data_IF_796405225717
#
_entry.id   IF_796405225717
#
_cell.length_a   1.000
_cell.length_b   1.000
_cell.length_c   1.000
_cell.angle_alpha   90.00
_cell.angle_beta   90.00
_cell.angle_gamma   90.00
#
_symmetry.space_group_name_H-M   'P 1'
#
loop_
_entity.id
_entity.type
_entity.pdbx_description
1 polymer ?
#
# COMPACT_ATOMS: atom_id res chain seq x y z
N UNK A 1 -7.13 -38.95 59.33
CA UNK A 1 -7.57 -37.27 58.29
C UNK A 1 -6.07 -36.74 57.76
N UNK A 2 -6.35 -36.95 56.31
CA UNK A 2 -5.05 -36.90 55.41
C UNK A 2 -5.83 -36.89 53.94
N UNK A 3 -6.41 -35.85 53.54
CA UNK A 3 -6.91 -35.56 52.27
C UNK A 3 -6.16 -34.91 51.48
N UNK A 4 -5.53 -34.91 50.19
CA UNK A 4 -4.78 -34.89 49.16
C UNK A 4 -5.73 -33.58 48.58
N UNK A 5 -5.61 -32.51 49.19
CA UNK A 5 -6.13 -31.41 48.47
C UNK A 5 -5.85 -30.77 46.96
N UNK A 6 -6.55 -31.33 45.87
CA UNK A 6 -6.40 -30.94 44.49
C UNK A 6 -5.87 -29.46 44.51
N UNK A 7 -4.70 -29.53 44.53
CA UNK A 7 -3.43 -28.01 43.76
C UNK A 7 -4.42 -28.10 42.52
N UNK A 8 -5.41 -27.11 42.00
CA UNK A 8 -6.13 -27.05 40.77
C UNK A 8 -4.88 -25.84 40.21
N UNK A 9 -4.07 -26.75 39.56
CA UNK A 9 -2.83 -25.60 38.98
C UNK A 9 -4.02 -24.55 38.07
N UNK A 10 -3.49 -23.16 38.58
CA UNK A 10 -4.19 -21.63 37.66
C UNK A 10 -3.21 -21.83 36.72
N UNK A 11 -3.08 -22.55 35.00
CA UNK A 11 -2.94 -22.48 34.27
C UNK A 11 -3.50 -21.05 33.65
N UNK A 12 -2.39 -19.87 33.93
CA UNK A 12 -2.44 -18.88 33.49
C UNK A 12 -2.74 -18.80 32.25
N UNK A 13 -4.26 -18.61 31.70
CA UNK A 13 -4.60 -18.80 30.34
C UNK A 13 -4.39 -17.40 29.34
N UNK A 14 -3.41 -17.48 28.99
CA UNK A 14 -2.40 -16.00 27.92
C UNK A 14 -3.60 -16.00 26.80
N UNK A 15 -4.04 -14.75 26.84
CA UNK A 15 -5.37 -13.93 26.18
C UNK A 15 -4.48 -13.54 24.48
N UNK A 16 -5.21 -14.16 23.80
CA UNK A 16 -5.12 -14.46 22.03
C UNK A 16 -5.19 -12.84 22.55
N UNK A 17 -4.07 -12.12 21.36
CA UNK A 17 -3.88 -11.09 20.86
C UNK A 17 -4.45 -10.78 19.66
N UNK A 18 -5.14 -10.26 19.20
CA UNK A 18 -6.61 -9.65 17.89
C UNK A 18 -5.54 -9.05 17.26
N UNK A 19 -4.83 -9.27 15.84
CA UNK A 19 -4.61 -8.34 15.10
C UNK A 19 -5.21 -7.75 13.88
N UNK A 20 -6.54 -8.09 14.20
CA UNK A 20 -7.74 -7.70 13.27
C UNK A 20 -7.61 -6.42 12.41
N UNK A 21 -7.38 -5.11 13.34
CA UNK A 21 -6.85 -3.89 13.05
C UNK A 21 -5.32 -3.51 12.60
N UNK A 22 -4.85 -4.26 13.37
CA UNK A 22 -3.25 -3.85 12.65
C UNK A 22 -3.37 -4.42 11.25
N UNK A 23 -4.10 -5.77 10.79
CA UNK A 23 -4.39 -6.30 9.56
C UNK A 23 -4.62 -5.47 8.90
N UNK A 24 -6.02 -4.86 9.53
CA UNK A 24 -6.80 -3.59 8.17
C UNK A 24 -5.97 -2.84 7.77
N UNK A 25 -5.12 -2.02 9.08
CA UNK A 25 -4.56 -0.94 8.90
C UNK A 25 -3.26 -1.08 7.83
N UNK A 26 -2.26 -2.58 8.13
CA UNK A 26 -1.85 -2.29 6.47
C UNK A 26 -1.82 -2.66 5.46
N UNK A 27 -3.48 -3.12 5.12
CA UNK A 27 -4.05 -3.32 3.75
C UNK A 27 -4.36 -1.72 3.27
N UNK A 28 -4.96 -1.39 4.33
CA UNK A 28 -5.62 -0.30 4.06
C UNK A 28 -4.51 0.79 3.39
N UNK A 29 -3.15 1.23 4.19
CA UNK A 29 -1.74 1.80 3.93
C UNK A 29 -1.05 1.32 2.75
N UNK A 30 -1.40 0.30 2.46
CA UNK A 30 -0.75 -0.54 1.24
C UNK A 30 -1.78 0.17 0.19
N UNK A 31 -2.51 -0.05 0.00
CA UNK A 31 -3.66 0.35 -0.65
C UNK A 31 -3.61 1.83 -1.29
N UNK A 32 -3.92 2.47 -0.20
CA UNK A 32 -3.39 4.17 -0.35
C UNK A 32 -2.36 4.32 -0.77
N UNK A 33 -1.24 3.61 -0.35
CA UNK A 33 0.29 3.94 -1.44
C UNK A 33 0.08 3.47 -2.48
N UNK A 34 0.04 2.22 -2.99
CA UNK A 34 -0.93 2.35 -4.11
C UNK A 34 -1.10 2.95 -5.39
N UNK A 35 -2.47 3.36 -4.69
CA UNK A 35 -3.44 4.28 -5.35
C UNK A 35 -2.75 5.36 -5.58
N UNK A 36 -1.78 6.16 -4.40
CA UNK A 36 -1.13 7.27 -4.63
C UNK A 36 -0.03 7.33 -5.84
N UNK A 37 0.66 6.12 -5.67
CA UNK A 37 1.74 5.93 -6.88
C UNK A 37 1.15 5.96 -8.34
N UNK A 38 -0.35 5.03 -8.34
CA UNK A 38 -0.82 5.66 -9.88
C UNK A 38 -1.06 6.69 -10.39
N UNK A 39 -1.73 7.62 -9.54
CA UNK A 39 -1.94 8.99 -9.58
C UNK A 39 -0.69 9.80 -9.97
N UNK A 40 0.33 9.35 -9.13
CA UNK A 40 1.58 9.86 -9.48
C UNK A 40 2.13 9.74 -10.92
N UNK A 41 2.36 8.82 -11.11
CA UNK A 41 2.48 8.41 -12.83
C UNK A 41 1.77 8.42 -13.80
N UNK A 42 0.32 9.02 -13.67
CA UNK A 42 -0.57 9.49 -14.22
C UNK A 42 -0.37 11.48 -14.07
N UNK A 43 0.17 11.66 -13.14
CA UNK A 43 0.60 13.30 -13.29
C UNK A 43 1.93 13.36 -13.71
N UNK A 44 2.65 12.42 -13.57
CA UNK A 44 3.46 12.58 -14.82
C UNK A 44 3.48 12.70 -16.27
N UNK A 45 2.93 11.50 -16.55
CA UNK A 45 2.54 11.64 -18.15
C UNK A 45 2.02 12.58 -18.44
N UNK A 46 0.96 13.63 -17.72
CA UNK A 46 0.25 14.52 -17.90
C UNK A 46 0.73 15.64 -17.91
N UNK A 47 2.61 15.83 -17.51
CA UNK A 47 3.14 16.75 -17.26
C UNK A 47 3.08 17.73 -15.91
N UNK A 48 2.07 16.99 -14.95
CA UNK A 48 2.22 17.76 -13.83
C UNK A 48 3.23 17.96 -12.85
N UNK A 49 3.83 16.70 -12.97
CA UNK A 49 5.40 17.14 -11.89
C UNK A 49 6.65 16.14 -12.89
N UNK A 50 7.68 16.94 -13.09
CA UNK A 50 9.04 16.11 -13.53
C UNK A 50 10.26 15.73 -12.15
N UNK A 51 10.21 14.86 -12.22
CA UNK A 51 11.36 14.33 -11.53
C UNK A 51 12.79 14.55 -12.35
N UNK A 52 13.47 14.89 -13.08
CA UNK A 52 14.67 15.09 -13.70
C UNK A 52 14.87 16.64 -13.69
N UNK A 53 14.37 17.41 -13.19
CA UNK A 53 14.48 19.01 -13.15
C UNK A 53 13.67 19.73 -13.89
N UNK A 54 13.79 20.44 -14.49
CA UNK A 54 12.62 20.94 -15.79
C UNK A 54 11.99 20.58 -16.75
N UNK A 55 12.98 19.74 -17.42
CA UNK A 55 13.15 18.56 -18.77
C UNK A 55 11.81 18.01 -18.26
N UNK A 56 10.97 17.51 -19.30
CA UNK A 56 9.91 16.84 -19.43
C UNK A 56 10.13 15.46 -21.13
N UNK A 57 11.52 15.14 -20.52
CA UNK A 57 11.84 14.13 -21.43
C UNK A 57 10.58 12.85 -21.33
N UNK A 58 10.40 12.12 -20.05
CA UNK A 58 9.58 11.11 -20.37
C UNK A 58 8.09 11.09 -20.46
N UNK A 59 8.05 12.71 -20.64
CA UNK A 59 5.98 12.72 -20.92
C UNK A 59 6.33 12.80 -22.24
N UNK A 60 6.99 13.63 -23.09
CA UNK A 60 7.10 13.80 -24.79
C UNK A 60 7.14 11.96 -25.22
N UNK A 61 8.39 11.02 -25.05
CA UNK A 61 8.34 9.88 -25.26
C UNK A 61 7.50 9.11 -24.93
N UNK A 62 6.68 9.33 -23.84
CA UNK A 62 5.47 8.43 -23.66
C UNK A 62 4.58 9.03 -24.46
N UNK A 63 4.04 10.53 -24.61
CA UNK A 63 3.18 10.78 -25.64
C UNK A 63 3.45 10.39 -27.29
N UNK A 64 4.85 10.91 -27.71
CA UNK A 64 5.27 10.13 -28.85
C UNK A 64 4.69 8.55 -29.28
N UNK A 65 4.78 7.89 -28.31
CA UNK A 65 5.09 6.51 -28.04
C UNK A 65 3.23 6.27 -28.40
N UNK A 66 2.52 7.34 -27.71
CA UNK A 66 0.91 7.10 -28.07
C UNK A 66 0.38 7.54 -29.44
N UNK A 67 1.60 8.50 -29.70
CA UNK A 67 0.48 8.96 -31.36
C UNK A 67 1.49 7.94 -31.68
N UNK A 68 2.55 7.32 -31.80
CA UNK A 68 2.62 6.41 -32.72
C UNK A 68 1.54 5.11 -32.26
N UNK A 69 0.96 5.16 -31.23
CA UNK A 69 -0.18 3.67 -31.32
C UNK A 69 -1.52 4.74 -31.93
N UNK A 70 -1.15 5.45 -32.55
CA UNK A 70 -2.56 6.06 -33.26
C UNK A 70 -3.48 6.77 -31.80
N UNK A 71 -3.21 7.12 -30.79
CA UNK A 71 -4.22 7.71 -29.86
C UNK A 71 -4.06 8.89 -29.93
N UNK A 72 -5.12 9.84 -30.03
CA UNK A 72 -5.14 11.32 -30.23
C UNK A 72 -4.66 12.02 -30.63
N UNK A 73 -4.20 13.65 -30.39
CA UNK A 73 -3.98 14.05 -29.20
C UNK A 73 -5.34 14.34 -28.81
N UNK A 74 -5.33 15.75 -27.51
CA UNK A 74 -6.29 16.52 -27.68
C UNK A 74 -5.60 18.30 -28.05
#
# INVERSE_FOLDING_TARGET
MTSPEARKTSLSRATPIDFSVAKAAVWLTLTAFFALLVIYFIGMDQGATSVFGSNTMVHEFVHDARHLLGFPCH
#
